data_IF_094775725652
#
_entry.id   IF_094775725652
#
_cell.length_a   1.000
_cell.length_b   1.000
_cell.length_c   1.000
_cell.angle_alpha   90.00
_cell.angle_beta   90.00
_cell.angle_gamma   90.00
#
_symmetry.space_group_name_H-M   'P 1'
#
loop_
_entity.id
_entity.type
_entity.pdbx_description
1 polymer ?
#
# COMPACT_ATOMS: atom_id res chain seq x y z
N UNK A 1 -3.40 -20.49 37.08
CA UNK A 1 -3.33 -18.99 36.24
C UNK A 1 -4.53 -19.41 35.56
N UNK A 2 -5.44 -18.33 34.94
CA UNK A 2 -6.52 -18.54 34.60
C UNK A 2 -6.13 -17.93 33.11
N UNK A 3 -6.89 -19.13 32.22
CA UNK A 3 -6.74 -18.69 30.69
C UNK A 3 -5.71 -17.95 29.68
N UNK A 4 -4.67 -19.03 29.04
CA UNK A 4 -4.58 -18.77 27.73
C UNK A 4 -3.90 -17.31 27.46
N UNK A 5 -3.65 -16.83 26.46
CA UNK A 5 -3.66 -15.94 26.07
C UNK A 5 -4.60 -15.83 24.92
N UNK A 6 -5.63 -14.84 24.51
CA UNK A 6 -6.58 -14.82 23.55
C UNK A 6 -6.22 -14.87 22.35
N UNK A 7 -7.18 -15.85 21.72
CA UNK A 7 -6.71 -15.85 20.21
C UNK A 7 -6.64 -15.24 19.35
N UNK A 8 -5.91 -14.10 19.46
CA UNK A 8 -5.86 -12.96 18.54
C UNK A 8 -4.69 -13.32 17.26
N UNK A 9 -4.46 -14.76 16.92
CA UNK A 9 -3.40 -14.98 16.07
C UNK A 9 -3.78 -15.22 14.78
N UNK A 10 -5.08 -15.39 15.02
CA UNK A 10 -6.19 -15.51 13.61
C UNK A 10 -6.59 -14.34 12.90
N UNK A 11 -7.06 -13.43 13.96
CA UNK A 11 -7.71 -12.32 12.56
C UNK A 11 -6.20 -11.53 11.92
N UNK A 12 -5.24 -11.42 12.42
CA UNK A 12 -3.70 -10.82 12.13
C UNK A 12 -3.44 -11.13 10.80
N UNK A 13 -4.24 -12.55 10.61
CA UNK A 13 -3.56 -12.88 9.05
C UNK A 13 -3.88 -12.67 7.96
N UNK A 14 -5.02 -12.01 7.85
CA UNK A 14 -6.04 -11.44 7.01
C UNK A 14 -5.53 -10.29 6.51
N UNK A 15 -5.47 -9.72 7.91
CA UNK A 15 -5.02 -8.17 7.32
C UNK A 15 -3.40 -7.61 6.68
N UNK A 16 -2.74 -8.73 7.65
CA UNK A 16 -1.67 -8.63 7.31
C UNK A 16 -1.34 -9.06 5.43
N UNK A 17 -2.04 -10.02 5.20
CA UNK A 17 -2.04 -10.66 3.98
C UNK A 17 -2.48 -9.40 2.74
N UNK A 18 -3.64 -8.83 3.34
CA UNK A 18 -3.72 -7.55 2.03
C UNK A 18 -2.52 -6.58 2.58
N UNK A 19 -1.78 -6.27 3.48
CA UNK A 19 -1.14 -5.14 3.41
C UNK A 19 0.49 -5.88 3.27
N UNK A 20 0.72 -6.87 2.90
CA UNK A 20 1.72 -7.30 2.83
C UNK A 20 1.68 -7.50 0.60
N UNK A 21 0.77 -7.94 0.38
CA UNK A 21 0.36 -7.67 -1.22
C UNK A 21 0.60 -6.06 -1.83
N UNK A 22 -0.14 -5.25 -0.92
CA UNK A 22 -0.24 -3.83 -1.36
C UNK A 22 1.12 -3.19 -1.08
N UNK A 23 1.91 -3.76 -0.27
CA UNK A 23 3.52 -3.25 -0.33
C UNK A 23 4.03 -3.68 -1.29
N UNK A 24 3.67 -4.92 -2.05
CA UNK A 24 4.89 -5.41 -3.09
C UNK A 24 4.40 -5.21 -3.88
N UNK A 25 2.99 -5.05 -4.65
CA UNK A 25 2.43 -3.91 -5.34
C UNK A 25 3.18 -2.64 -5.46
N UNK A 26 3.18 -1.81 -4.24
CA UNK A 26 3.80 -0.05 -3.84
C UNK A 26 5.13 -0.45 -4.51
N UNK A 27 5.78 -1.31 -4.28
CA UNK A 27 7.26 -1.76 -4.35
C UNK A 27 7.60 -1.79 -5.84
N UNK A 28 6.46 -2.73 -6.44
CA UNK A 28 6.95 -2.75 -8.11
C UNK A 28 6.90 -1.66 -8.95
N UNK A 29 5.94 -0.59 -7.61
CA UNK A 29 5.89 0.95 -9.20
C UNK A 29 6.86 1.43 -8.67
N UNK A 30 7.04 1.88 -7.22
CA UNK A 30 8.35 3.03 -6.68
C UNK A 30 9.43 2.07 -7.07
N UNK A 31 9.70 2.18 -8.54
CA UNK A 31 11.45 1.45 -8.81
C UNK A 31 12.42 2.44 -8.28
N UNK A 32 12.39 3.77 -7.95
CA UNK A 32 13.33 4.62 -7.41
C UNK A 32 13.60 4.12 -5.86
N UNK A 33 12.30 3.55 -4.83
CA UNK A 33 12.43 3.51 -3.89
C UNK A 33 12.43 4.54 -2.59
N UNK A 34 12.01 5.73 -3.16
CA UNK A 34 12.07 7.30 -2.39
C UNK A 34 10.62 6.60 -1.40
N UNK A 35 9.81 6.06 -1.87
CA UNK A 35 8.84 6.07 -0.53
C UNK A 35 7.82 6.64 -1.00
N UNK A 36 7.20 6.93 -2.33
CA UNK A 36 6.08 7.46 -3.37
C UNK A 36 6.10 7.02 -4.35
N UNK A 37 5.14 7.29 -5.33
CA UNK A 37 5.12 6.85 -6.36
C UNK A 37 5.38 8.03 -7.46
N UNK A 38 5.93 8.13 -8.03
CA UNK A 38 5.52 9.84 -8.81
C UNK A 38 5.11 9.44 -10.54
N UNK A 39 4.45 10.63 -10.87
CA UNK A 39 3.98 10.74 -12.19
C UNK A 39 4.79 9.73 -13.60
N UNK A 40 5.97 9.75 -13.38
CA UNK A 40 7.23 8.98 -14.00
C UNK A 40 6.77 7.75 -13.81
N UNK A 41 6.70 7.20 -12.45
CA UNK A 41 7.13 5.49 -12.14
C UNK A 41 5.50 4.98 -12.34
N UNK A 42 4.67 5.74 -12.39
CA UNK A 42 3.24 5.28 -12.29
C UNK A 42 2.64 5.39 -14.30
N UNK A 43 3.59 6.14 -14.90
CA UNK A 43 3.41 6.46 -16.85
C UNK A 43 3.57 4.86 -16.72
N UNK A 44 4.42 4.63 -16.50
CA UNK A 44 4.77 2.72 -16.97
C UNK A 44 3.48 2.17 -17.12
N UNK A 45 2.15 2.59 -16.20
CA UNK A 45 1.46 1.46 -15.95
C UNK A 45 -0.08 1.69 -16.38
N UNK A 46 -0.15 3.30 -17.24
CA UNK A 46 -0.90 3.23 -17.40
C UNK A 46 -1.90 4.08 -17.13
N UNK A 47 -1.76 4.53 -15.80
CA UNK A 47 -2.70 4.80 -14.75
C UNK A 47 -2.67 6.35 -14.63
N UNK A 48 -3.78 6.77 -14.72
CA UNK A 48 -3.29 8.49 -14.33
C UNK A 48 -3.21 9.11 -12.77
N UNK A 49 -2.27 9.54 -12.76
CA UNK A 49 -1.72 9.70 -10.98
C UNK A 49 -2.87 10.92 -10.18
N UNK A 50 -3.82 10.95 -11.19
CA UNK A 50 -5.03 11.82 -10.53
C UNK A 50 -5.94 11.16 -10.10
N UNK A 51 -6.19 9.72 -10.38
CA UNK A 51 -7.40 8.77 -9.74
C UNK A 51 -7.04 8.57 -8.88
N UNK A 52 -5.19 8.65 -7.92
CA UNK A 52 -4.89 8.34 -6.29
C UNK A 52 -4.58 9.46 -5.71
N UNK A 53 -4.39 11.10 -6.66
CA UNK A 53 -3.49 11.96 -5.71
C UNK A 53 -4.59 12.97 -4.76
N UNK A 54 -5.20 12.14 -4.25
CA UNK A 54 -6.31 13.58 -3.50
C UNK A 54 -5.62 14.72 -3.03
N UNK A 55 -4.12 15.04 -2.68
CA UNK A 55 -3.85 15.98 -2.66
C UNK A 55 -3.20 16.79 -3.52
N UNK A 56 -3.23 16.30 -4.92
CA UNK A 56 -3.06 16.84 -5.78
C UNK A 56 -1.27 17.26 -6.23
N UNK A 57 -0.89 16.31 -5.42
CA UNK A 57 1.04 16.72 -5.27
C UNK A 57 1.57 15.60 -6.30
N UNK A 58 1.22 15.22 -7.01
CA UNK A 58 1.57 14.52 -8.13
C UNK A 58 2.63 13.02 -7.95
N UNK A 59 2.38 12.85 -6.34
CA UNK A 59 2.61 11.76 -5.94
C UNK A 59 1.57 10.90 -4.74
N UNK A 60 1.93 9.78 -5.07
CA UNK A 60 1.51 8.74 -4.37
C UNK A 60 2.21 7.97 -3.19
N UNK A 61 1.71 8.27 -1.70
CA UNK A 61 2.36 7.76 -0.99
C UNK A 61 1.35 5.75 -0.54
N UNK A 62 2.58 5.42 0.39
CA UNK A 62 1.57 4.42 0.73
C UNK A 62 0.69 4.10 1.30
N UNK A 63 -0.20 5.40 2.26
CA UNK A 63 -1.41 5.51 2.75
C UNK A 63 -2.21 5.90 1.61
N UNK A 64 -2.18 6.31 0.85
CA UNK A 64 -3.15 6.61 -0.31
C UNK A 64 -3.35 5.16 -0.87
N UNK A 65 -1.95 4.67 -1.52
CA UNK A 65 -2.50 3.24 -2.27
C UNK A 65 -3.09 2.06 -1.49
N UNK A 66 -2.47 2.02 -0.06
CA UNK A 66 -3.66 1.17 0.81
C UNK A 66 -5.05 1.91 1.28
N UNK A 67 -5.50 3.01 0.93
CA UNK A 67 -6.55 3.78 1.02
C UNK A 67 -7.43 3.14 -0.44
N UNK A 68 -6.56 2.74 -1.61
CA UNK A 68 -7.15 2.54 -3.03
C UNK A 68 -7.53 0.92 -3.33
N UNK A 69 -6.99 0.03 -2.40
CA UNK A 69 -6.74 -1.37 -2.15
C UNK A 69 -7.73 -2.14 -1.18
#
# INVERSE_FOLDING_TARGET
MKCSPIRLCGLFKEKESSLEKVKEAFLMFNENGDGFIDAAELEESGNTIQVYDKNEDGKIDFSKFVEFM
#
